data_IF_876385148633
#
_entry.id   IF_876385148633
#
_cell.length_a   1.000
_cell.length_b   1.000
_cell.length_c   1.000
_cell.angle_alpha   90.00
_cell.angle_beta   90.00
_cell.angle_gamma   90.00
#
_symmetry.space_group_name_H-M   'P 1'
#
loop_
_entity.id
_entity.type
_entity.pdbx_description
1 polymer ?
#
# COMPACT_ATOMS: atom_id res chain seq x y z
N UNK A 1 0.24 9.49 -14.90
CA UNK A 1 0.58 8.25 -14.57
C UNK A 1 -0.90 7.27 -14.19
N UNK A 2 -0.93 6.16 -14.50
CA UNK A 2 -1.93 5.62 -14.17
C UNK A 2 -1.55 4.53 -13.36
N UNK A 3 -2.07 4.14 -12.19
CA UNK A 3 -1.98 3.39 -10.81
C UNK A 3 -2.06 1.73 -11.92
N UNK A 4 -1.00 1.17 -11.87
CA UNK A 4 -0.97 -0.30 -12.50
C UNK A 4 -1.42 -1.63 -10.89
N UNK A 5 -2.31 -2.23 -10.67
CA UNK A 5 -2.27 -3.09 -10.13
C UNK A 5 -1.76 -4.69 -11.04
N UNK A 6 -1.27 -5.29 -9.96
CA UNK A 6 -0.92 -6.61 -10.31
C UNK A 6 -2.09 -7.82 -11.26
N UNK A 7 -3.16 -7.62 -11.11
CA UNK A 7 -3.96 -8.06 -11.61
C UNK A 7 -5.52 -7.57 -11.29
N UNK A 8 -6.43 -7.72 -11.92
CA UNK A 8 -8.17 -7.82 -11.51
C UNK A 8 -8.66 -8.05 -9.98
N UNK A 9 -7.89 -8.90 -9.46
CA UNK A 9 -8.25 -9.49 -8.14
C UNK A 9 -7.33 -8.49 -7.30
N UNK A 10 -6.62 -8.22 -7.48
CA UNK A 10 -5.88 -7.35 -6.79
C UNK A 10 -6.60 -5.89 -6.63
N UNK A 11 -6.72 -5.69 -8.11
CA UNK A 11 -7.93 -3.65 -8.09
C UNK A 11 -8.91 -3.98 -7.37
N UNK A 12 -9.97 -5.12 -7.48
CA UNK A 12 -11.05 -5.54 -6.86
C UNK A 12 -10.80 -5.24 -5.37
N UNK A 13 -9.77 -6.41 -4.69
CA UNK A 13 -10.00 -6.27 -3.24
C UNK A 13 -9.40 -5.42 -2.37
N UNK A 14 -8.28 -3.67 -3.39
CA UNK A 14 -8.00 -2.79 -3.31
C UNK A 14 -9.24 -1.78 -2.91
N UNK A 15 -10.10 -2.02 -4.12
CA UNK A 15 -11.71 -1.08 -3.49
C UNK A 15 -12.04 -1.43 -2.87
N UNK A 16 -12.77 -2.51 -2.63
CA UNK A 16 -13.35 -3.21 -1.22
C UNK A 16 -12.71 -2.60 0.42
N UNK A 17 -11.67 -3.03 0.33
CA UNK A 17 -10.69 -2.35 1.34
C UNK A 17 -10.91 -0.96 1.54
N UNK A 18 -10.92 -0.02 0.51
CA UNK A 18 -10.52 0.90 0.66
C UNK A 18 -12.05 1.65 0.86
N UNK A 19 -13.05 1.48 0.00
CA UNK A 19 -14.56 1.58 0.46
C UNK A 19 -14.94 1.09 1.90
N UNK A 20 -14.34 0.00 2.70
CA UNK A 20 -14.32 -0.18 4.34
C UNK A 20 -13.96 1.02 4.90
N UNK A 21 -12.57 1.37 4.76
CA UNK A 21 -11.96 2.78 5.42
C UNK A 21 -12.81 3.64 5.89
N UNK A 22 -12.85 4.34 7.00
CA UNK A 22 -13.70 5.49 7.08
C UNK A 22 -13.40 7.04 6.14
N UNK A 23 -14.65 7.36 6.09
CA UNK A 23 -14.44 7.90 4.43
C UNK A 23 -13.37 9.32 4.45
N UNK A 24 -12.83 10.29 5.43
CA UNK A 24 -11.72 10.74 5.36
C UNK A 24 -10.18 10.37 4.85
N UNK A 25 -10.09 9.20 5.44
CA UNK A 25 -8.88 7.94 4.88
C UNK A 25 -8.96 7.41 3.65
N UNK A 26 -9.73 7.70 2.69
CA UNK A 26 -9.94 7.01 1.48
C UNK A 26 -9.17 7.63 0.86
N UNK A 27 -8.76 8.52 0.44
CA UNK A 27 -7.91 9.38 -0.34
C UNK A 27 -6.44 9.63 0.60
N UNK A 28 -6.10 8.87 1.51
CA UNK A 28 -5.18 9.68 2.17
C UNK A 28 -4.04 8.44 1.63
N UNK A 29 -2.89 9.25 1.43
CA UNK A 29 -1.71 8.39 0.84
C UNK A 29 -1.01 7.28 1.34
N UNK A 30 -1.05 8.01 2.78
CA UNK A 30 -0.50 6.83 4.04
C UNK A 30 -1.29 5.51 3.93
N UNK A 31 -2.36 5.78 3.75
CA UNK A 31 -3.14 4.79 4.62
C UNK A 31 -3.46 3.66 3.30
N UNK A 32 -3.63 4.26 2.07
CA UNK A 32 -4.19 3.25 0.62
C UNK A 32 -2.91 2.73 0.49
N UNK A 33 -1.20 3.30 1.04
CA UNK A 33 -0.34 2.26 0.44
C UNK A 33 -0.33 1.11 1.06
N UNK A 34 -0.55 1.07 2.36
CA UNK A 34 -0.85 0.12 3.46
C UNK A 34 -1.97 -0.80 2.78
N UNK A 35 -3.00 -0.57 2.47
CA UNK A 35 -4.37 -0.82 1.98
C UNK A 35 -3.63 -1.69 0.35
N UNK A 36 -3.45 -1.21 -0.47
CA UNK A 36 -2.24 -1.48 -1.45
C UNK A 36 -1.69 -2.85 -1.44
N UNK A 37 -0.33 -2.88 -0.40
CA UNK A 37 -0.04 -4.00 -0.15
C UNK A 37 -0.56 -5.11 0.47
N UNK A 38 -0.97 -4.95 1.04
CA UNK A 38 -2.69 -5.78 1.90
C UNK A 38 -3.31 -5.97 0.51
N UNK A 39 -3.87 -5.45 -0.55
CA UNK A 39 -4.70 -5.87 -0.98
C UNK A 39 -3.96 -6.83 -2.33
N UNK A 40 -2.62 -7.10 -2.88
CA UNK A 40 -1.96 -7.45 -3.25
C UNK A 40 -1.28 -8.75 -3.11
N UNK A 41 -1.70 -8.92 -1.84
CA UNK A 41 -0.72 -10.49 -0.60
C UNK A 41 -2.16 -10.99 0.12
N UNK A 42 -2.74 -12.06 -0.39
CA UNK A 42 -3.64 -12.70 1.07
C UNK A 42 -2.81 -13.20 2.37
N UNK A 43 -1.99 -13.26 2.26
CA UNK A 43 -1.36 -13.48 3.63
C UNK A 43 -1.15 -12.39 4.13
N UNK A 44 -0.63 -11.10 3.91
CA UNK A 44 -0.54 -10.15 4.29
C UNK A 44 -1.43 -9.20 4.95
N UNK A 45 -2.62 -9.74 3.82
CA UNK A 45 -4.02 -8.98 4.55
C UNK A 45 -4.22 -9.52 5.45
N UNK A 46 -4.32 -11.52 5.59
CA UNK A 46 -4.77 -11.91 6.85
C UNK A 46 -3.93 -11.44 8.02
N UNK A 47 -2.99 -11.36 8.25
CA UNK A 47 -2.32 -11.01 9.19
C UNK A 47 -2.26 -9.63 9.46
N UNK A 48 -2.14 -8.59 8.67
CA UNK A 48 -1.97 -7.38 9.14
C UNK A 48 -3.20 -6.67 8.95
N UNK A 49 -4.35 -6.93 8.97
CA UNK A 49 -5.62 -6.40 8.68
C UNK A 49 -6.20 -6.53 10.70
N UNK A 50 -5.65 -7.39 10.86
CA UNK A 50 -6.11 -7.34 12.78
C UNK A 50 -5.22 -5.94 13.38
N UNK A 51 -3.96 -5.60 12.88
CA UNK A 51 -3.46 -4.25 13.93
C UNK A 51 -3.57 -3.03 12.80
N UNK A 52 -4.14 -3.47 11.46
CA UNK A 52 -4.74 -2.09 10.99
C UNK A 52 -6.12 -1.68 11.08
N UNK A 53 -6.21 -0.70 11.94
CA UNK A 53 -7.22 -0.27 12.43
C UNK A 53 -7.67 1.29 11.30
N UNK A 54 -8.23 0.86 9.98
CA UNK A 54 -8.91 1.64 9.21
C UNK A 54 -9.75 2.65 9.58
N UNK A 55 -10.46 2.56 11.02
CA UNK A 55 -11.41 3.58 10.95
C UNK A 55 -10.88 5.02 12.15
N UNK A 56 -10.32 4.47 12.86
CA UNK A 56 -9.73 5.05 13.53
C UNK A 56 -8.18 5.63 13.13
N UNK A 57 -7.72 5.59 12.36
CA UNK A 57 -6.48 5.70 11.26
C UNK A 57 -5.56 5.01 12.16
N UNK A 58 -5.52 3.96 13.05
CA UNK A 58 -3.98 3.46 13.86
C UNK A 58 -3.39 1.85 13.23
N UNK A 59 -2.24 1.89 13.53
CA UNK A 59 -1.61 1.04 13.01
C UNK A 59 -0.31 0.28 13.89
N UNK A 60 -0.93 -1.23 15.03
CA UNK A 60 -0.44 -1.50 15.92
C UNK A 60 0.61 -2.36 15.26
N UNK A 61 1.78 -1.99 14.54
CA UNK A 61 2.74 -2.32 14.11
C UNK A 61 3.69 -3.31 15.14
N UNK A 62 4.01 -2.59 16.22
CA UNK A 62 5.03 -3.42 17.26
C UNK A 62 4.25 -4.49 17.35
N UNK A 63 2.93 -4.64 17.93
CA UNK A 63 2.42 -5.97 18.18
C UNK A 63 2.54 -6.95 16.95
N UNK A 64 2.10 -6.48 15.73
CA UNK A 64 1.63 -7.66 14.79
C UNK A 64 3.28 -7.99 14.41
N UNK A 65 4.59 -7.32 14.45
CA UNK A 65 5.73 -8.00 13.72
C UNK A 65 6.25 -8.93 15.40
N UNK A 66 5.59 -8.57 16.63
CA UNK A 66 5.90 -9.99 17.64
C UNK A 66 4.74 -10.76 17.60
N UNK A 67 3.38 -10.96 17.27
CA UNK A 67 2.20 -11.63 17.23
C UNK A 67 2.88 -12.29 15.92
N UNK A 68 3.09 -11.80 14.68
CA UNK A 68 2.66 -12.88 13.18
C UNK A 68 4.53 -13.34 13.17
N UNK A 69 4.15 -14.41 12.38
CA UNK A 69 5.11 -14.80 11.96
C UNK A 69 5.47 -14.40 10.35
N UNK A 70 6.36 -14.19 9.52
CA UNK A 70 6.06 -13.37 8.23
C UNK A 70 7.23 -14.47 7.43
N UNK A 71 7.20 -15.02 6.47
CA UNK A 71 7.82 -14.99 5.20
C UNK A 71 9.05 -14.52 4.99
N UNK A 72 10.69 -14.74 4.60
CA UNK A 72 10.99 -13.77 4.73
C UNK A 72 10.56 -12.23 3.51
N UNK A 73 9.99 -12.38 2.58
CA UNK A 73 9.62 -11.80 1.57
C UNK A 73 8.42 -10.69 1.79
N UNK A 74 7.38 -11.90 2.41
CA UNK A 74 6.16 -11.05 3.17
C UNK A 74 6.54 -10.18 4.25
N UNK A 75 7.59 -10.36 5.08
CA UNK A 75 8.43 -9.64 6.04
C UNK A 75 8.42 -8.41 5.55
N UNK A 76 9.35 -7.96 3.91
CA UNK A 76 9.94 -6.81 3.65
C UNK A 76 8.53 -5.98 3.33
N UNK A 77 7.79 -6.45 2.75
CA UNK A 77 6.62 -5.98 2.35
C UNK A 77 5.77 -5.16 3.15
N UNK A 78 5.62 -6.04 4.62
CA UNK A 78 4.67 -5.54 5.59
C UNK A 78 5.93 -4.56 6.15
N UNK A 79 7.12 -4.50 6.28
CA UNK A 79 8.00 -3.58 6.70
C UNK A 79 7.73 -2.14 6.07
N UNK A 80 8.00 -2.38 4.68
CA UNK A 80 7.74 -1.32 3.91
C UNK A 80 6.12 -0.69 3.73
N UNK A 81 5.50 -1.68 4.38
CA UNK A 81 3.39 -0.38 4.64
C UNK A 81 3.43 0.06 5.40
N UNK A 82 4.59 -0.41 6.60
CA UNK A 82 4.53 0.03 8.23
C UNK A 82 5.25 1.41 7.66
N UNK A 83 6.91 1.27 6.88
CA UNK A 83 7.31 2.50 7.16
C UNK A 83 7.22 3.24 5.73
N UNK A 84 6.11 3.15 4.65
CA UNK A 84 5.15 4.21 4.15
C UNK A 84 4.43 4.52 4.72
N UNK A 85 3.32 3.87 5.74
CA UNK A 85 2.17 4.59 6.75
C UNK A 85 2.92 6.16 7.57
N UNK A 86 4.34 4.95 8.23
CA UNK A 86 4.19 5.98 9.34
C UNK A 86 5.97 6.16 9.79
N UNK A 87 6.90 5.55 9.15
CA UNK A 87 8.27 5.57 9.10
C UNK A 87 8.71 4.86 10.65
N UNK A 88 8.13 4.10 11.19
CA UNK A 88 8.21 3.43 12.30
C UNK A 88 9.04 2.15 12.04
N UNK A 89 9.63 1.80 10.99
CA UNK A 89 9.66 0.07 10.40
C UNK A 89 11.13 0.74 9.15
N UNK A 90 11.96 0.14 8.95
CA UNK A 90 12.72 0.51 7.91
C UNK A 90 13.26 -0.97 6.97
N UNK A 91 12.94 -0.14 5.68
CA UNK A 91 13.63 -1.29 4.67
C UNK A 91 14.29 -0.59 3.70
N UNK A 92 15.27 -1.13 3.02
CA UNK A 92 16.58 -0.62 2.36
C UNK A 92 16.04 -1.26 0.91
N UNK A 93 16.45 -0.10 -0.29
CA UNK A 93 16.45 -0.34 -0.94
C UNK A 93 16.67 -1.82 -1.75
N UNK A 94 17.63 -2.87 -1.28
CA UNK A 94 18.47 -3.51 -1.27
C UNK A 94 17.34 -4.85 -1.03
N UNK A 95 16.91 -5.03 0.18
CA UNK A 95 16.32 -5.60 0.63
C UNK A 95 15.01 -5.70 -0.65
N UNK A 96 14.45 -4.90 -0.94
CA UNK A 96 13.43 -4.74 -2.18
C UNK A 96 13.85 -5.61 -3.47
N UNK A 97 15.10 -5.24 -3.85
CA UNK A 97 15.97 -5.81 -4.97
C UNK A 97 15.77 -7.30 -4.96
N UNK A 98 16.70 -7.52 -4.25
CA UNK A 98 17.43 -8.85 -4.07
C UNK A 98 16.41 -9.87 -2.99
N UNK A 99 15.79 -9.78 -2.35
CA UNK A 99 14.77 -10.83 -1.69
C UNK A 99 13.45 -10.59 -1.94
N UNK A 100 12.39 -10.17 -2.62
CA UNK A 100 11.47 -10.00 -3.39
C UNK A 100 11.75 -11.16 -5.25
N UNK A 101 10.66 -11.59 -5.25
CA UNK A 101 10.79 -12.57 -6.71
C UNK A 101 9.84 -10.69 -7.45
N UNK A 102 9.54 -11.32 -8.69
CA UNK A 102 9.20 -9.92 -9.70
C UNK A 102 8.11 -9.80 -9.88
N UNK A 103 6.95 -10.32 -8.74
CA UNK A 103 5.71 -10.36 -8.68
C UNK A 103 5.41 -9.32 -7.36
N UNK A 104 6.31 -10.20 -6.47
CA UNK A 104 6.43 -8.72 -4.99
C UNK A 104 6.86 -7.62 -5.17
N UNK A 105 8.34 -7.33 -5.67
CA UNK A 105 8.96 -6.35 -6.59
C UNK A 105 8.12 -5.15 -7.32
N UNK A 106 7.28 -5.71 -8.18
CA UNK A 106 6.51 -5.07 -8.71
C UNK A 106 5.49 -4.43 -8.17
N UNK A 107 4.54 -5.24 -6.90
CA UNK A 107 3.54 -4.56 -5.89
C UNK A 107 4.40 -3.62 -5.13
N UNK A 108 6.03 -3.66 -4.22
CA UNK A 108 6.29 -3.07 -3.68
C UNK A 108 6.73 -1.27 -4.16
N UNK A 109 6.92 -1.49 -5.75
CA UNK A 109 7.41 -0.40 -6.55
C UNK A 109 5.83 -0.10 -6.68
N UNK A 110 4.59 -0.44 -7.01
CA UNK A 110 3.48 0.24 -6.82
C UNK A 110 2.77 0.82 -6.16
N UNK A 111 3.22 0.18 -4.45
CA UNK A 111 3.17 1.02 -3.56
C UNK A 111 3.65 1.86 -2.94
N UNK A 112 4.74 2.21 -3.33
CA UNK A 112 5.61 3.08 -3.13
C UNK A 112 5.57 4.64 -4.10
N UNK A 113 5.04 4.26 -5.33
CA UNK A 113 4.49 5.05 -6.65
C UNK A 113 3.40 5.73 -5.96
N UNK A 114 1.94 4.77 -5.33
CA UNK A 114 1.13 4.99 -4.30
C UNK A 114 1.28 5.80 -3.51
N UNK A 115 1.93 5.57 -2.41
CA UNK A 115 2.71 6.91 -1.51
C UNK A 115 2.90 8.29 -2.08
N UNK A 116 3.64 7.87 -3.33
CA UNK A 116 4.29 9.44 -3.81
C UNK A 116 2.67 9.97 -4.37
N UNK A 117 1.87 9.35 -5.30
CA UNK A 117 0.55 10.49 -6.08
C UNK A 117 -0.35 10.48 -5.66
N UNK A 118 -0.64 9.38 -4.84
CA UNK A 118 -1.97 9.16 -4.13
C UNK A 118 -2.90 8.27 -5.47
N UNK A 119 -4.44 8.06 -5.37
CA UNK A 119 -5.49 7.67 -6.98
C UNK A 119 -5.29 9.37 -7.35
N UNK A 120 -4.74 8.85 -8.61
CA UNK A 120 -5.53 10.14 -9.53
C UNK A 120 -6.99 10.23 -9.36
N UNK A 121 -7.62 11.20 -8.68
CA UNK A 121 -8.94 11.11 -9.16
C UNK A 121 -9.03 11.86 -11.12
N UNK A 122 -9.80 11.40 -11.54
CA UNK A 122 -9.55 12.15 -13.40
C UNK A 122 -10.02 13.60 -13.83
N UNK A 123 -9.10 14.63 -12.79
CA UNK A 123 -9.88 15.52 -13.11
C UNK A 123 -7.97 16.48 -12.68
N UNK A 124 -7.72 15.87 -14.59
CA UNK A 124 -6.04 17.14 -15.26
C UNK A 124 -7.41 18.28 -15.09
N UNK A 125 -6.54 19.29 -14.48
CA UNK A 125 -6.94 20.97 -15.32
C UNK A 125 -7.22 21.12 -16.54
N UNK A 126 -8.15 22.15 -17.03
CA UNK A 126 -8.39 21.59 -18.70
C UNK A 126 -6.28 22.60 -19.47
N UNK A 127 -6.30 21.68 -20.47
CA UNK A 127 -4.95 22.21 -21.05
C UNK A 127 -5.61 23.52 -21.56
N UNK A 128 -4.32 24.89 -20.61
CA UNK A 128 -4.23 26.39 -20.81
C UNK A 128 -3.54 25.70 -22.71
N UNK A 129 -4.12 26.05 -22.85
CA UNK A 129 -3.09 26.86 -24.45
C UNK A 129 -4.27 27.95 -25.43
N UNK A 130 -4.50 28.68 -24.58
CA UNK A 130 -5.12 30.05 -25.07
C UNK A 130 -3.73 30.68 -25.67
N UNK A 131 -3.50 30.23 -26.50
CA UNK A 131 -2.59 31.22 -27.43
C UNK A 131 -2.72 30.63 -28.78
N UNK A 132 -3.69 31.59 -29.69
CA UNK A 132 -3.89 31.70 -30.98
C UNK A 132 -4.78 32.55 -31.39
#
# INVERSE_FOLDING_TARGET
>A
MKIQFLNQEHETKFQELRLGMAEYYRNNKEYLSVVYIMAGNEELHRKMNRYFNTKEGMFSSDDMFNEEDFSSGNRILAKLAVHLFNDNETVSPLDIISALDDEWFQLALNAIHFRRYGISSGYDFPEEKLYM
#
